data_IF_140033571472
#
_entry.id   IF_140033571472
#
_cell.length_a   1.000
_cell.length_b   1.000
_cell.length_c   1.000
_cell.angle_alpha   90.00
_cell.angle_beta   90.00
_cell.angle_gamma   90.00
#
_symmetry.space_group_name_H-M   'P 1'
#
loop_
_entity.id
_entity.type
_entity.pdbx_description
1 polymer ?
#
# COMPACT_ATOMS: atom_id res chain seq x y z
N UNK A 1 5.82 14.90 -12.02
CA UNK A 1 7.41 14.91 -12.80
C UNK A 1 7.44 15.29 -14.24
N UNK A 2 8.16 16.40 -14.37
CA UNK A 2 7.90 17.35 -15.61
C UNK A 2 8.17 16.11 -16.89
N UNK A 3 8.03 14.92 -16.99
CA UNK A 3 7.89 14.11 -18.34
C UNK A 3 9.34 13.56 -18.49
N UNK A 4 10.58 13.88 -18.09
CA UNK A 4 11.89 13.60 -17.96
C UNK A 4 12.37 12.63 -17.01
N UNK A 5 11.86 11.43 -16.37
CA UNK A 5 11.88 10.67 -15.59
C UNK A 5 12.66 9.50 -16.40
N UNK A 6 13.83 9.00 -15.73
CA UNK A 6 14.92 8.27 -16.46
C UNK A 6 14.63 6.67 -15.84
N UNK A 7 13.57 5.86 -16.72
CA UNK A 7 13.61 4.68 -16.12
C UNK A 7 14.64 3.55 -16.04
N UNK A 8 15.62 4.15 -16.26
CA UNK A 8 17.12 3.08 -16.00
C UNK A 8 16.90 3.06 -14.46
N UNK A 9 16.57 3.64 -13.77
CA UNK A 9 16.28 4.08 -12.27
C UNK A 9 14.80 3.12 -11.68
N UNK A 10 14.41 2.10 -12.60
CA UNK A 10 13.38 1.24 -11.97
C UNK A 10 13.47 0.22 -12.03
N UNK A 11 14.92 -0.49 -12.88
CA UNK A 11 15.53 -1.28 -13.19
C UNK A 11 15.57 -2.07 -11.84
N UNK A 12 16.28 -1.37 -10.61
CA UNK A 12 16.67 -1.77 -9.79
C UNK A 12 15.55 -2.53 -8.55
N UNK A 13 14.51 -1.79 -8.85
CA UNK A 13 13.51 -2.29 -8.16
C UNK A 13 13.17 -3.91 -8.44
N UNK A 14 12.61 -4.20 -10.24
CA UNK A 14 13.10 -5.25 -10.71
C UNK A 14 14.12 -6.20 -10.29
N UNK A 15 15.07 -6.14 -10.05
CA UNK A 15 16.43 -6.09 -9.73
C UNK A 15 16.05 -7.27 -8.53
N UNK A 16 15.43 -6.39 -7.42
CA UNK A 16 15.86 -6.62 -6.24
C UNK A 16 14.53 -7.47 -5.97
N UNK A 17 13.38 -7.64 -6.78
CA UNK A 17 11.82 -8.34 -6.55
C UNK A 17 12.39 -9.67 -7.23
N UNK A 18 13.23 -9.71 -7.94
CA UNK A 18 13.46 -11.17 -8.99
C UNK A 18 14.63 -12.04 -8.07
N UNK A 19 15.86 -10.90 -7.58
CA UNK A 19 16.50 -11.52 -6.48
C UNK A 19 15.72 -12.28 -5.38
N UNK A 20 14.93 -11.76 -4.81
CA UNK A 20 14.10 -12.27 -3.83
C UNK A 20 13.49 -13.18 -3.77
N UNK A 21 13.04 -13.39 -5.29
CA UNK A 21 12.73 -14.97 -5.49
C UNK A 21 13.55 -15.75 -6.08
N UNK A 22 14.83 -15.75 -6.58
CA UNK A 22 15.96 -16.46 -6.56
C UNK A 22 16.33 -17.19 -5.15
N UNK A 23 16.25 -16.22 -4.56
CA UNK A 23 17.06 -16.41 -3.42
C UNK A 23 15.88 -17.44 -2.13
N UNK A 24 15.01 -17.11 -2.72
CA UNK A 24 13.66 -18.11 -1.78
C UNK A 24 12.81 -17.25 -0.62
N UNK A 25 13.26 -15.69 -0.57
CA UNK A 25 12.81 -15.03 0.23
C UNK A 25 11.37 -14.41 0.03
N UNK A 26 10.76 -14.74 -0.92
CA UNK A 26 9.32 -14.57 -1.34
C UNK A 26 8.92 -16.16 -1.58
N UNK A 27 7.76 -16.33 -1.36
CA UNK A 27 7.08 -17.62 -1.46
C UNK A 27 6.97 -18.01 -2.93
N UNK A 28 7.08 -19.49 -2.61
CA UNK A 28 7.72 -20.52 -4.36
C UNK A 28 6.00 -19.68 -4.94
N UNK A 29 5.18 -19.93 -4.43
CA UNK A 29 3.73 -19.89 -4.78
C UNK A 29 3.19 -18.53 -5.66
N UNK A 30 4.03 -17.27 -4.85
CA UNK A 30 3.72 -16.36 -5.38
C UNK A 30 2.63 -15.59 -6.17
N UNK A 31 2.45 -16.58 -7.27
CA UNK A 31 1.81 -15.79 -8.67
C UNK A 31 0.55 -16.85 -8.40
N UNK A 32 0.71 -17.83 -7.42
CA UNK A 32 -0.71 -18.13 -7.62
C UNK A 32 -1.39 -17.99 -6.06
N UNK A 33 -0.54 -17.79 -4.98
CA UNK A 33 -1.49 -17.29 -3.89
C UNK A 33 -1.93 -16.34 -3.55
N UNK A 34 -3.11 -16.20 -2.73
CA UNK A 34 -4.04 -15.27 -2.50
C UNK A 34 -4.33 -14.36 -1.48
N UNK A 35 -4.57 -13.34 -1.40
CA UNK A 35 -4.81 -12.58 -0.19
C UNK A 35 -5.41 -13.35 1.40
N UNK A 36 -6.37 -13.78 1.11
CA UNK A 36 -7.10 -14.49 2.12
C UNK A 36 -6.32 -15.89 2.49
N UNK A 37 -5.52 -16.21 1.98
CA UNK A 37 -4.48 -17.27 2.76
C UNK A 37 -3.71 -16.79 4.02
N UNK A 38 -2.90 -15.39 3.76
CA UNK A 38 -2.33 -14.27 4.81
C UNK A 38 -2.47 -14.51 5.95
N UNK A 39 -3.85 -14.33 6.80
CA UNK A 39 -3.81 -14.31 8.24
C UNK A 39 -3.79 -15.25 8.48
N UNK A 40 -4.22 -16.70 8.40
CA UNK A 40 -4.20 -17.86 8.92
C UNK A 40 -2.36 -18.29 8.24
N UNK A 41 -1.74 -18.31 7.50
CA UNK A 41 -0.39 -18.46 7.24
C UNK A 41 0.58 -17.66 8.33
N UNK A 42 -0.09 -16.30 8.47
CA UNK A 42 0.84 -15.64 9.63
C UNK A 42 0.41 -16.05 10.57
N UNK A 43 -0.75 -16.32 11.36
CA UNK A 43 -1.50 -17.30 12.72
C UNK A 43 -0.51 -18.53 12.93
N UNK A 44 0.10 -19.11 11.47
CA UNK A 44 0.85 -20.50 11.80
C UNK A 44 2.35 -19.99 11.85
N UNK A 45 3.20 -19.07 11.97
CA UNK A 45 4.46 -18.45 11.76
C UNK A 45 5.07 -18.81 11.21
N UNK A 46 4.63 -18.83 9.72
CA UNK A 46 5.12 -19.32 8.67
C UNK A 46 5.62 -17.75 7.57
N UNK A 47 5.06 -16.80 7.93
CA UNK A 47 5.62 -15.16 7.35
C UNK A 47 6.12 -14.67 8.32
N UNK A 48 7.52 -14.09 7.91
CA UNK A 48 8.24 -12.90 8.68
C UNK A 48 7.74 -11.62 8.34
N UNK A 49 7.43 -11.28 6.95
CA UNK A 49 6.98 -10.02 6.58
C UNK A 49 6.43 -10.01 5.51
N UNK A 50 5.65 -9.29 5.53
CA UNK A 50 4.32 -8.82 4.11
C UNK A 50 4.17 -7.70 3.99
N UNK A 51 3.90 -7.29 2.76
CA UNK A 51 3.75 -5.67 2.24
C UNK A 51 2.34 -5.28 2.20
N UNK A 52 1.55 -4.90 2.73
CA UNK A 52 -0.06 -4.56 2.52
C UNK A 52 -0.55 -4.45 3.31
N UNK A 53 -2.04 -3.97 3.45
CA UNK A 53 -3.12 -3.95 4.54
C UNK A 53 -3.53 -5.29 5.40
N UNK A 54 -3.28 -5.04 6.37
CA UNK A 54 -3.20 -6.23 7.56
C UNK A 54 -4.09 -5.58 8.55
N UNK A 55 -4.90 -6.40 9.11
CA UNK A 55 -5.74 -6.15 10.45
C UNK A 55 -5.24 -7.17 11.54
N UNK A 56 -3.90 -6.45 12.38
CA UNK A 56 -3.74 -7.28 13.55
C UNK A 56 -4.37 -7.95 14.34
N UNK A 57 -5.99 -7.48 14.49
CA UNK A 57 -6.68 -8.22 15.11
C UNK A 57 -7.01 -9.47 14.67
N UNK A 58 -6.98 -9.54 13.36
CA UNK A 58 -7.68 -10.56 12.95
C UNK A 58 -7.04 -12.15 12.77
N UNK A 59 -5.46 -11.99 13.26
CA UNK A 59 -4.16 -12.89 13.14
C UNK A 59 -4.27 -13.31 14.91
N UNK A 60 -4.45 -12.14 15.52
CA UNK A 60 -4.43 -11.75 16.87
C UNK A 60 -5.37 -12.59 17.66
N UNK A 61 -7.00 -12.61 16.91
CA UNK A 61 -8.08 -13.82 16.79
C UNK A 61 -7.96 -15.48 16.91
N UNK A 62 -7.07 -15.06 15.70
CA UNK A 62 -6.61 -16.90 15.51
C UNK A 62 -5.86 -17.47 16.14
N UNK A 63 -4.69 -16.50 16.46
CA UNK A 63 -3.34 -17.05 17.36
C UNK A 63 -2.90 -16.01 18.17
N UNK A 64 -3.38 -15.66 19.30
CA UNK A 64 -2.82 -14.44 20.35
C UNK A 64 -1.96 -14.55 20.94
N UNK A 65 -0.56 -15.98 20.47
CA UNK A 65 0.66 -16.03 20.85
C UNK A 65 1.65 -15.07 19.83
N UNK A 66 1.18 -14.79 18.30
CA UNK A 66 1.51 -14.39 17.11
C UNK A 66 1.33 -12.44 17.66
N UNK A 67 2.83 -12.11 17.31
CA UNK A 67 2.94 -10.74 18.09
C UNK A 67 3.42 -10.06 16.54
N UNK A 68 2.56 -9.11 15.75
CA UNK A 68 2.96 -8.43 14.63
C UNK A 68 3.09 -7.00 15.06
N UNK A 69 4.03 -6.73 14.56
CA UNK A 69 4.04 -4.89 14.42
C UNK A 69 4.14 -4.34 13.35
N UNK A 70 4.12 -3.07 12.55
CA UNK A 70 4.59 -2.19 11.41
C UNK A 70 6.07 -2.06 11.61
N UNK A 71 6.16 -1.45 10.52
CA UNK A 71 7.82 -0.59 10.36
C UNK A 71 7.27 0.17 8.91
N UNK A 72 8.10 1.62 8.85
CA UNK A 72 8.16 2.87 8.02
C UNK A 72 8.82 2.03 7.03
N UNK A 73 8.27 2.14 5.28
CA UNK A 73 9.47 1.91 4.21
C UNK A 73 10.54 2.30 4.48
N UNK A 74 11.52 0.81 4.21
CA UNK A 74 12.88 1.60 4.52
C UNK A 74 13.68 2.18 3.32
N UNK A 75 14.37 3.22 3.95
CA UNK A 75 15.08 4.00 3.29
C UNK A 75 15.92 3.15 1.83
N UNK A 76 16.28 3.21 -0.08
CA UNK A 76 17.30 2.53 -0.70
C UNK A 76 18.18 3.12 -0.25
N UNK A 77 18.49 4.72 -0.21
CA UNK A 77 19.83 5.36 0.01
C UNK A 77 20.54 5.03 1.15
N UNK A 78 21.73 5.21 0.96
CA UNK A 78 22.54 5.18 2.39
C UNK A 78 22.07 6.43 2.98
N UNK A 79 22.57 6.32 4.37
CA UNK A 79 22.04 7.83 5.21
C UNK A 79 20.53 8.26 4.91
N UNK A 80 20.00 7.98 3.63
CA UNK A 80 18.61 7.83 3.63
C UNK A 80 17.48 7.61 5.07
N UNK A 81 16.16 8.30 4.86
CA UNK A 81 15.52 8.11 5.79
C UNK A 81 14.19 7.21 5.48
N UNK A 82 13.69 6.46 6.58
CA UNK A 82 12.49 5.64 6.17
C UNK A 82 11.30 6.84 5.89
N UNK A 83 10.21 6.10 5.59
CA UNK A 83 9.14 7.00 5.31
C UNK A 83 7.65 5.87 5.10
N UNK A 84 6.41 6.56 6.14
CA UNK A 84 5.17 6.16 5.45
C UNK A 84 4.58 6.47 4.34
N UNK A 85 4.40 5.15 4.02
CA UNK A 85 3.59 5.62 2.49
C UNK A 85 2.18 5.86 2.59
N UNK A 86 1.28 6.72 2.28
CA UNK A 86 0.29 7.24 3.18
C UNK A 86 -0.84 8.02 2.29
N UNK A 87 -1.27 9.08 2.80
CA UNK A 87 -2.26 10.15 2.33
C UNK A 87 -3.80 9.42 2.09
N UNK A 88 -4.80 9.66 1.42
CA UNK A 88 -6.13 8.66 0.95
C UNK A 88 -6.26 7.73 1.26
N UNK A 89 -6.99 6.53 2.08
CA UNK A 89 -7.17 5.03 1.65
C UNK A 89 -8.77 4.74 1.87
N UNK A 90 -9.24 5.34 2.47
CA UNK A 90 -10.78 5.08 2.57
C UNK A 90 -11.41 6.29 2.84
N UNK A 91 -12.49 6.78 1.38
CA UNK A 91 -12.60 8.09 1.19
C UNK A 91 -13.98 7.95 0.83
N UNK A 92 -14.96 8.63 1.25
CA UNK A 92 -16.63 9.00 0.51
C UNK A 92 -16.38 10.63 -0.23
N UNK A 93 -16.83 10.58 -1.05
CA UNK A 93 -16.94 11.82 -2.04
C UNK A 93 -18.58 12.23 -2.09
N UNK A 94 -19.04 13.60 -2.45
CA UNK A 94 -20.80 13.52 -3.02
C UNK A 94 -20.22 13.96 -4.12
N UNK A 95 -21.35 13.31 -4.79
CA UNK A 95 -20.71 13.41 -6.86
C UNK A 95 -21.81 14.68 -6.72
N UNK A 96 -21.22 15.95 -7.68
CA UNK A 96 -21.89 17.12 -7.46
C UNK A 96 -22.88 17.18 -8.18
N UNK A 97 -22.97 16.64 -9.00
CA UNK A 97 -24.72 16.65 -10.02
C UNK A 97 -26.04 15.62 -9.18
N UNK A 98 -25.25 14.95 -7.81
CA UNK A 98 -26.57 14.23 -7.27
C UNK A 98 -28.01 14.99 -6.95
N UNK A 99 -28.91 13.88 -7.23
CA UNK A 99 -30.38 14.06 -6.91
C UNK A 99 -30.75 14.40 -5.49
N UNK A 100 -29.58 13.77 -4.64
CA UNK A 100 -29.76 13.56 -3.40
C UNK A 100 -28.63 14.28 -2.40
N UNK A 101 -28.84 15.62 -2.69
CA UNK A 101 -27.44 16.43 -1.87
C UNK A 101 -27.83 16.59 -0.48
N UNK A 102 -29.06 16.29 0.09
CA UNK A 102 -29.39 16.49 1.50
C UNK A 102 -28.84 15.27 2.34
N UNK A 103 -29.19 14.66 2.13
CA UNK A 103 -28.98 12.95 2.27
C UNK A 103 -27.73 12.76 1.91
N UNK A 104 -26.90 12.66 0.74
CA UNK A 104 -25.78 12.27 1.35
C UNK A 104 -24.87 12.88 2.05
N UNK A 105 -25.10 14.66 2.10
CA UNK A 105 -24.62 15.45 3.18
C UNK A 105 -25.01 14.68 4.98
N UNK A 106 -26.16 14.48 4.85
CA UNK A 106 -26.42 13.43 6.47
C UNK A 106 -25.45 12.47 6.49
N UNK A 107 -25.11 11.64 5.58
CA UNK A 107 -24.31 10.40 5.98
C UNK A 107 -22.67 11.03 5.92
N UNK A 108 -22.10 11.68 4.84
CA UNK A 108 -20.96 12.11 5.08
C UNK A 108 -20.57 12.62 7.03
N UNK A 109 -21.99 13.68 7.56
CA UNK A 109 -22.07 14.25 8.58
C UNK A 109 -22.29 13.16 9.72
N UNK A 110 -22.84 12.05 9.53
CA UNK A 110 -22.70 10.56 10.45
C UNK A 110 -21.44 10.18 10.40
N UNK A 111 -20.71 9.67 9.00
CA UNK A 111 -19.57 8.97 9.12
C UNK A 111 -18.30 9.85 9.87
N UNK A 112 -18.83 11.49 10.13
CA UNK A 112 -17.38 12.51 10.43
C UNK A 112 -18.26 12.47 12.12
N UNK A 113 -18.89 11.68 12.70
CA UNK A 113 -19.22 11.56 14.26
C UNK A 113 -18.12 11.26 14.86
N UNK A 114 -17.32 11.70 16.16
CA UNK A 114 -16.11 10.89 16.55
C UNK A 114 -16.40 9.44 16.98
N UNK A 115 -17.07 8.97 17.45
CA UNK A 115 -17.47 7.42 17.91
C UNK A 115 -17.51 6.64 16.08
N UNK A 116 -18.43 7.16 15.36
CA UNK A 116 -18.21 6.43 14.24
C UNK A 116 -16.93 6.74 13.34
N UNK A 117 -16.27 7.86 13.52
CA UNK A 117 -14.41 7.61 12.73
C UNK A 117 -13.59 6.80 13.90
N UNK A 118 -13.80 6.77 15.15
CA UNK A 118 -13.07 5.37 15.85
C UNK A 118 -13.30 4.18 15.27
N UNK A 119 -14.63 3.88 15.33
CA UNK A 119 -15.07 2.36 15.17
C UNK A 119 -14.42 2.28 13.52
N UNK A 120 -14.61 3.06 12.37
CA UNK A 120 -13.91 2.96 11.32
C UNK A 120 -12.41 2.50 11.17
N UNK A 121 -11.83 3.60 12.16
CA UNK A 121 -10.43 3.77 12.21
C UNK A 121 -9.66 2.27 13.14
N UNK A 122 -10.35 2.32 14.12
CA UNK A 122 -10.01 0.37 14.83
C UNK A 122 -10.64 -0.57 14.12
N UNK A 123 -11.63 -0.39 13.38
CA UNK A 123 -11.86 -1.29 11.92
C UNK A 123 -11.04 -1.88 11.16
N UNK A 124 -10.28 -1.15 10.52
CA UNK A 124 -9.34 -0.76 9.16
C UNK A 124 -8.03 -1.24 9.68
N UNK A 125 -7.60 -1.21 11.22
CA UNK A 125 -6.26 -0.58 11.55
C UNK A 125 -5.57 0.26 11.20
N UNK A 126 -6.24 1.86 10.66
CA UNK A 126 -5.74 2.90 10.30
C UNK A 126 -5.65 3.92 11.91
N UNK A 127 -4.86 4.37 11.15
CA UNK A 127 -5.18 6.28 11.98
C UNK A 127 -6.34 6.94 11.29
N UNK A 128 -7.09 7.72 12.81
CA UNK A 128 -8.44 7.82 11.89
C UNK A 128 -8.04 9.39 11.33
N UNK A 129 -8.78 9.82 10.34
CA UNK A 129 -8.23 10.81 9.22
C UNK A 129 -8.70 11.97 9.54
N UNK A 130 -9.70 12.38 10.94
CA UNK A 130 -10.04 13.84 11.62
C UNK A 130 -8.87 13.78 12.89
N UNK A 131 -8.30 14.76 13.08
CA UNK A 131 -7.80 15.40 14.31
C UNK A 131 -9.06 14.94 15.58
N UNK A 132 -8.54 14.69 17.04
CA UNK A 132 -8.79 14.34 17.61
C UNK A 132 -9.56 13.14 18.13
N UNK A 133 -9.44 12.84 17.15
CA UNK A 133 -10.39 11.33 17.61
C UNK A 133 -9.10 10.05 17.97
N UNK A 134 -8.95 9.51 19.20
CA UNK A 134 -8.00 8.78 19.38
C UNK A 134 -8.61 7.10 18.66
N UNK A 135 -7.28 6.80 18.14
CA UNK A 135 -8.38 5.24 18.07
C UNK A 135 -6.98 3.99 18.93
N UNK A 136 -7.74 3.19 19.16
CA UNK A 136 -6.81 1.95 19.89
C UNK A 136 -6.11 1.12 18.90
N UNK A 137 -5.93 1.34 17.70
CA UNK A 137 -6.03 -0.04 16.69
C UNK A 137 -4.85 -0.33 17.04
N UNK A 138 -4.43 -1.87 16.29
CA UNK A 138 -3.76 -3.05 16.77
C UNK A 138 -2.07 -2.40 16.87
N UNK A 139 -1.56 -1.15 15.70
CA UNK A 139 -0.59 -0.67 15.54
C UNK A 139 -0.48 0.60 16.08
N UNK A 140 -1.09 0.77 16.81
CA UNK A 140 -1.22 2.28 17.94
C UNK A 140 0.52 2.43 18.34
N UNK A 141 1.07 1.80 19.20
CA UNK A 141 2.05 1.56 19.68
C UNK A 141 3.27 1.70 18.89
N UNK A 142 3.21 1.30 17.46
CA UNK A 142 4.45 1.23 16.62
C UNK A 142 4.07 2.52 15.66
N UNK A 143 3.03 3.26 15.31
CA UNK A 143 2.84 4.71 14.70
C UNK A 143 3.12 5.54 15.90
N UNK A 144 3.34 5.25 17.39
CA UNK A 144 3.43 6.52 18.31
C UNK A 144 5.21 6.06 18.22
N UNK A 145 6.10 4.68 18.41
CA UNK A 145 7.09 5.05 18.15
C UNK A 145 8.01 5.75 16.69
N UNK A 146 7.41 6.18 15.43
CA UNK A 146 7.49 6.35 14.51
C UNK A 146 6.47 6.97 14.73
N UNK A 147 6.34 8.11 14.94
CA UNK A 147 5.52 9.75 14.80
C UNK A 147 6.44 10.30 14.45
N UNK A 148 7.61 10.46 14.38
CA UNK A 148 8.64 11.79 13.73
C UNK A 148 9.28 11.20 12.06
N UNK A 149 8.18 10.18 12.02
CA UNK A 149 8.73 9.44 10.31
C UNK A 149 7.62 10.33 9.72
N UNK A 150 7.80 11.10 8.25
CA UNK A 150 7.13 11.36 7.71
C UNK A 150 6.03 10.47 6.95
N UNK A 151 5.37 11.19 6.28
CA UNK A 151 4.17 10.43 5.72
C UNK A 151 4.60 11.16 4.21
N UNK A 152 5.11 10.47 3.27
CA UNK A 152 5.06 10.43 2.02
C UNK A 152 3.80 10.15 0.62
N UNK A 153 3.25 10.61 0.27
CA UNK A 153 2.00 10.01 -0.81
C UNK A 153 2.48 8.72 -1.71
N UNK A 154 1.52 7.99 -2.27
CA UNK A 154 1.82 6.83 -3.52
C UNK A 154 2.37 7.74 -4.36
N UNK A 155 3.30 7.06 -4.50
CA UNK A 155 4.29 7.37 -5.88
C UNK A 155 3.45 7.63 -7.54
N UNK A 156 2.51 6.49 -7.70
CA UNK A 156 1.44 6.43 -8.73
C UNK A 156 0.84 7.61 -8.65
N UNK A 157 -0.09 7.84 -7.77
CA UNK A 157 -0.70 9.26 -7.73
C UNK A 157 -0.63 9.99 -7.63
N UNK A 158 0.78 10.51 -7.25
CA UNK A 158 1.01 11.68 -7.76
C UNK A 158 1.77 12.05 -8.64
N UNK A 159 3.24 11.18 -8.88
CA UNK A 159 4.28 11.38 -10.11
C UNK A 159 3.75 10.49 -11.30
N UNK A 160 2.89 9.58 -11.14
CA UNK A 160 2.72 8.84 -12.52
C UNK A 160 1.28 9.26 -12.95
N UNK A 161 1.09 9.06 -14.82
CA UNK A 161 -0.32 9.41 -15.14
C UNK A 161 -1.15 7.99 -14.69
N UNK A 162 -2.54 8.43 -14.66
CA UNK A 162 -3.81 7.31 -14.15
C UNK A 162 -3.27 6.23 -15.12
N UNK A 163 -3.58 4.70 -14.70
CA UNK A 163 -3.42 3.73 -15.27
C UNK A 163 -1.63 3.24 -15.04
N UNK A 164 -0.97 3.54 -14.41
CA UNK A 164 0.84 3.06 -14.19
C UNK A 164 0.32 2.09 -12.90
N UNK A 165 -0.59 2.42 -12.37
CA UNK A 165 -1.00 1.07 -10.92
C UNK A 165 -0.65 0.00 -11.43
N UNK A 166 -1.60 -0.46 -12.69
CA UNK A 166 -2.21 -1.89 -13.61
C UNK A 166 -0.70 -2.32 -14.06
N UNK A 167 0.01 -1.02 -14.83
CA UNK A 167 1.20 -1.66 -15.64
C UNK A 167 2.73 -1.96 -14.37
N UNK A 168 2.54 -1.57 -13.36
CA UNK A 168 3.53 -1.98 -12.14
C UNK A 168 3.00 -3.38 -11.72
N UNK A 169 1.93 -3.64 -11.88
CA UNK A 169 1.46 -4.97 -11.08
C UNK A 169 1.71 -5.98 -12.07
N UNK A 170 1.46 -5.63 -13.52
CA UNK A 170 1.59 -6.67 -14.57
C UNK A 170 3.06 -6.77 -14.79
N UNK A 171 3.69 -5.77 -15.10
CA UNK A 171 5.30 -5.77 -14.97
C UNK A 171 6.10 -6.92 -14.14
N UNK A 172 5.22 -6.56 -12.93
CA UNK A 172 5.88 -7.66 -11.65
C UNK A 172 5.41 -9.07 -11.73
N UNK A 173 4.32 -8.91 -12.45
CA UNK A 173 3.98 -10.41 -12.55
C UNK A 173 4.63 -11.41 -13.65
N UNK A 174 4.65 -10.70 -14.41
CA UNK A 174 5.66 -10.74 -15.45
C UNK A 174 7.09 -11.11 -15.76
N UNK A 175 7.57 -10.36 -14.84
CA UNK A 175 8.95 -10.70 -14.22
C UNK A 175 8.96 -11.72 -13.75
N UNK A 176 7.95 -12.05 -12.66
CA UNK A 176 8.73 -13.50 -11.48
C UNK A 176 7.45 -14.46 -12.71
N UNK A 177 7.17 -14.84 -13.03
CA UNK A 177 6.83 -15.50 -14.08
C UNK A 177 8.39 -15.40 -15.68
N UNK A 178 9.19 -14.80 -15.30
CA UNK A 178 10.16 -15.08 -16.27
C UNK A 178 9.80 -14.38 -17.50
N UNK A 179 9.13 -13.91 -17.94
CA UNK A 179 8.45 -13.30 -19.09
C UNK A 179 9.06 -11.95 -19.38
N UNK A 180 9.93 -11.27 -18.53
CA UNK A 180 10.45 -10.40 -18.52
C UNK A 180 11.28 -10.05 -17.87
N UNK A 181 12.72 -9.52 -18.46
CA UNK A 181 14.09 -9.54 -17.70
C UNK A 181 13.62 -7.93 -17.01
N UNK A 182 14.57 -7.38 -15.57
CA UNK A 182 14.42 -6.07 -14.55
C UNK A 182 14.64 -5.11 -16.11
N UNK A 183 15.16 -5.20 -17.34
CA UNK A 183 15.60 -4.12 -17.70
C UNK A 183 14.47 -4.35 -18.84
N UNK A 184 13.63 -4.89 -19.30
CA UNK A 184 12.48 -4.99 -19.61
C UNK A 184 11.15 -4.41 -19.44
N UNK A 185 11.14 -4.67 -18.11
CA UNK A 185 10.36 -3.99 -16.63
C UNK A 185 10.30 -2.79 -16.94
N UNK A 186 11.50 -2.22 -17.16
CA UNK A 186 11.55 -0.64 -17.17
C UNK A 186 11.41 0.06 -17.89
N UNK A 187 11.64 -0.80 -19.39
CA UNK A 187 11.51 0.24 -20.65
C UNK A 187 9.90 0.11 -21.12
N UNK A 188 9.17 -1.22 -20.28
CA UNK A 188 8.03 -0.97 -20.91
C UNK A 188 6.92 -0.27 -20.05
N UNK A 189 7.88 0.29 -18.53
CA UNK A 189 7.12 1.03 -17.64
C UNK A 189 7.28 2.30 -18.56
N UNK A 190 8.31 2.61 -19.41
CA UNK A 190 8.12 4.02 -19.98
C UNK A 190 7.35 3.84 -21.36
N UNK A 191 7.42 3.23 -21.95
CA UNK A 191 6.44 3.32 -23.06
C UNK A 191 5.05 3.47 -22.35
N UNK A 192 4.61 2.62 -21.83
CA UNK A 192 3.48 2.95 -21.01
C UNK A 192 3.29 4.15 -20.35
N UNK A 193 4.12 4.78 -19.72
CA UNK A 193 3.86 6.31 -19.17
C UNK A 193 3.65 7.08 -20.08
N UNK A 194 4.72 6.93 -21.12
CA UNK A 194 4.49 8.05 -22.61
C UNK A 194 3.23 7.53 -23.17
N UNK A 195 3.02 6.59 -23.29
CA UNK A 195 1.58 6.48 -24.08
C UNK A 195 0.25 6.55 -22.88
N UNK A 196 0.28 6.85 -21.59
CA UNK A 196 -0.64 7.14 -21.01
C UNK A 196 -0.68 8.88 -20.90
N UNK A 197 0.12 9.23 -20.81
CA UNK A 197 0.69 10.76 -21.04
C UNK A 197 -0.14 11.61 -21.96
N UNK A 198 -0.06 10.85 -23.17
CA UNK A 198 -0.84 11.03 -24.51
C UNK A 198 -2.13 11.35 -24.75
N UNK A 199 -2.49 10.27 -23.77
CA UNK A 199 -4.25 9.94 -23.61
C UNK A 199 -5.03 11.00 -23.00
N UNK A 200 -4.55 12.00 -22.24
CA UNK A 200 -5.06 13.18 -21.95
C UNK A 200 -5.66 14.51 -22.87
#
# INVERSE_FOLDING_TARGET
MNGNFDWSNYTFLAEKLLEMQQKGFINKDVLTAQNHEMVSLMAQEKIGFVMGGLTGHDVEEMNPNVQLGIIPVPSIHEGGIPSWIGGERHTVAIWKDTDHPEEARKFVEFLSQPDIVKKIADGTSLPPGLTGVESDNYFATDYEAYSHVKVEPYFDRVYLPSGMWDVMGTTAQELLSGSLTPEEVSNTMDEEYNRLKEQK
#
